data_IF_776757776732
#
_entry.id   IF_776757776732
#
_cell.length_a   1.000
_cell.length_b   1.000
_cell.length_c   1.000
_cell.angle_alpha   90.00
_cell.angle_beta   90.00
_cell.angle_gamma   90.00
#
_symmetry.space_group_name_H-M   'P 1'
#
loop_
_entity.id
_entity.type
_entity.pdbx_description
1 polymer ?
#
# COMPACT_ATOMS: atom_id res chain seq x y z
N UNK A 1 -18.64 43.03 33.80
CA UNK A 1 -19.75 42.25 34.27
C UNK A 1 -19.35 40.61 33.79
N UNK A 2 -19.18 40.98 32.54
CA UNK A 2 -19.67 39.76 31.62
C UNK A 2 -18.40 38.27 31.35
N UNK A 3 -16.95 38.78 32.31
CA UNK A 3 -16.47 37.70 32.38
C UNK A 3 -16.23 37.17 33.42
N UNK A 4 -16.76 37.49 34.70
CA UNK A 4 -17.84 36.79 35.90
C UNK A 4 -18.65 35.92 35.61
N UNK A 5 -19.72 36.11 34.80
CA UNK A 5 -20.99 35.79 34.50
C UNK A 5 -20.55 34.52 33.92
N UNK A 6 -19.73 34.04 32.84
CA UNK A 6 -19.22 32.69 32.43
C UNK A 6 -18.32 32.05 32.98
N UNK A 7 -18.06 32.67 33.88
CA UNK A 7 -17.05 32.15 34.82
C UNK A 7 -17.71 31.14 36.01
N UNK A 8 -19.05 32.06 36.78
CA UNK A 8 -20.04 31.73 37.46
C UNK A 8 -20.83 30.36 36.81
N UNK A 9 -21.34 30.70 35.69
CA UNK A 9 -22.25 29.92 34.64
C UNK A 9 -21.25 28.34 34.30
N UNK A 10 -20.08 28.27 34.00
CA UNK A 10 -19.38 27.23 33.86
C UNK A 10 -19.02 26.22 35.64
N UNK A 11 -18.99 26.63 36.49
CA UNK A 11 -18.49 26.75 37.51
C UNK A 11 -19.60 25.77 38.24
N UNK A 12 -20.97 26.45 38.15
CA UNK A 12 -22.60 26.10 38.34
C UNK A 12 -22.63 24.61 37.49
N UNK A 13 -22.44 24.64 36.58
CA UNK A 13 -22.72 23.73 35.36
C UNK A 13 -21.66 22.57 35.49
N UNK A 14 -20.43 22.41 35.61
CA UNK A 14 -19.41 21.67 36.28
C UNK A 14 -20.08 20.99 37.67
N UNK A 15 -20.76 22.06 39.01
CA UNK A 15 -20.56 21.29 39.68
C UNK A 15 -22.27 20.74 39.78
N UNK A 16 -22.92 21.18 38.80
CA UNK A 16 -24.42 20.47 38.83
C UNK A 16 -24.02 19.15 37.95
N UNK A 17 -23.78 19.46 36.96
CA UNK A 17 -23.23 17.64 35.94
C UNK A 17 -22.53 16.87 36.82
N UNK A 18 -21.59 17.09 37.81
CA UNK A 18 -20.78 16.46 38.98
C UNK A 18 -21.83 15.49 39.85
N UNK A 19 -22.20 16.54 40.48
CA UNK A 19 -23.51 16.00 41.62
C UNK A 19 -24.50 15.16 40.50
N UNK A 20 -24.74 15.83 39.47
CA UNK A 20 -26.03 14.47 38.77
C UNK A 20 -25.15 13.04 38.18
N UNK A 21 -24.00 13.11 37.93
CA UNK A 21 -23.28 12.09 37.56
C UNK A 21 -23.02 11.18 39.03
N UNK A 22 -22.66 11.90 40.26
CA UNK A 22 -22.89 10.97 41.05
C UNK A 22 -23.71 10.29 41.88
N UNK A 23 -25.07 11.04 42.00
CA UNK A 23 -26.67 10.60 42.11
C UNK A 23 -26.93 9.30 41.21
N UNK A 24 -26.55 9.27 39.82
CA UNK A 24 -26.43 8.50 38.54
C UNK A 24 -25.31 7.12 39.34
N UNK A 25 -24.32 7.58 39.52
CA UNK A 25 -23.39 6.57 40.28
C UNK A 25 -23.82 5.74 40.88
N UNK A 26 -24.67 6.45 41.92
CA UNK A 26 -24.62 5.64 43.64
C UNK A 26 -26.15 5.15 43.16
N UNK A 27 -26.97 5.66 42.29
CA UNK A 27 -28.62 5.00 42.38
C UNK A 27 -28.16 3.92 40.95
N UNK A 28 -27.36 3.77 40.02
CA UNK A 28 -26.61 2.52 39.21
C UNK A 28 -26.14 1.43 40.10
N UNK A 29 -25.75 1.65 41.15
CA UNK A 29 -25.11 0.14 41.74
C UNK A 29 -25.84 -0.15 42.39
N UNK A 30 -26.94 -0.03 42.93
CA UNK A 30 -28.37 -0.70 43.31
C UNK A 30 -28.98 -1.14 42.36
N UNK A 31 -28.35 -1.22 41.02
CA UNK A 31 -29.16 -2.29 40.17
C UNK A 31 -28.01 -3.14 39.89
N UNK A 32 -26.96 -3.31 40.44
CA UNK A 32 -25.74 -4.44 40.10
C UNK A 32 -26.12 -5.94 41.28
N UNK A 33 -27.56 -5.98 41.84
CA UNK A 33 -28.20 -7.16 43.10
C UNK A 33 -28.43 -8.28 42.23
N UNK A 34 -28.13 -8.02 40.88
CA UNK A 34 -28.73 -9.45 39.93
C UNK A 34 -27.84 -10.16 39.05
N UNK A 35 -26.82 -9.85 38.72
CA UNK A 35 -26.00 -10.45 37.79
C UNK A 35 -24.66 -10.53 38.51
N UNK A 36 -24.34 -11.81 38.40
CA UNK A 36 -22.82 -12.78 38.74
C UNK A 36 -21.82 -11.57 38.14
N UNK A 37 -21.52 -9.89 38.71
CA UNK A 37 -20.66 -9.49 38.51
C UNK A 37 -19.39 -10.10 38.79
N UNK A 38 -18.57 -10.49 37.53
CA UNK A 38 -16.80 -11.16 37.73
C UNK A 38 -16.42 -9.58 38.12
N UNK A 39 -16.67 -9.80 39.23
CA UNK A 39 -15.51 -8.69 39.92
C UNK A 39 -14.47 -9.53 39.22
N UNK A 40 -13.22 -8.93 38.35
CA UNK A 40 -11.95 -9.47 38.18
C UNK A 40 -11.40 -8.97 39.40
N UNK A 41 -10.67 -9.74 40.89
CA UNK A 41 -10.40 -9.37 41.99
C UNK A 41 -9.39 -9.78 41.20
N UNK A 42 -8.16 -9.07 40.28
CA UNK A 42 -6.75 -8.78 40.04
C UNK A 42 -6.04 -9.38 41.39
N UNK A 43 -6.04 -10.42 41.76
CA UNK A 43 -5.26 -11.12 43.27
C UNK A 43 -3.73 -10.46 43.26
N UNK A 44 -3.20 -9.76 42.32
CA UNK A 44 -2.07 -9.01 42.29
C UNK A 44 -1.67 -7.54 42.62
N UNK A 45 -0.75 -7.03 43.15
CA UNK A 45 -0.65 -5.59 43.54
C UNK A 45 -0.91 -4.43 42.25
N UNK A 46 -1.07 -3.30 42.96
CA UNK A 46 -1.47 -2.21 41.75
C UNK A 46 -0.81 -2.17 40.59
N UNK A 47 0.60 -2.52 41.18
CA UNK A 47 1.79 -2.27 39.98
C UNK A 47 1.60 -3.66 38.64
N UNK A 48 1.32 -4.65 39.74
CA UNK A 48 0.94 -6.13 38.83
C UNK A 48 0.05 -5.75 37.65
N UNK A 49 -1.44 -5.20 38.48
CA UNK A 49 -2.87 -4.87 37.55
C UNK A 49 -2.38 -3.62 36.57
N UNK A 50 -1.41 -2.62 36.81
CA UNK A 50 -0.63 -1.60 35.91
C UNK A 50 -0.34 -2.58 34.68
N UNK A 51 0.81 -3.30 34.71
CA UNK A 51 1.64 -3.92 34.29
C UNK A 51 1.15 -4.79 32.96
N UNK A 52 -0.02 -5.26 33.50
CA UNK A 52 -1.03 -6.50 33.14
C UNK A 52 -1.71 -6.03 31.52
N UNK A 53 -2.39 -5.08 32.40
CA UNK A 53 -2.90 -3.07 31.39
C UNK A 53 -2.31 -3.10 30.46
N UNK A 54 -0.99 -2.63 30.34
CA UNK A 54 -0.23 -2.20 29.98
C UNK A 54 0.68 -3.03 29.02
N UNK A 55 0.70 -4.24 29.37
CA UNK A 55 1.45 -5.57 27.77
C UNK A 55 -0.44 -5.98 27.55
N UNK A 56 -1.60 -5.45 27.87
CA UNK A 56 -2.88 -5.71 26.84
C UNK A 56 -2.72 -4.64 26.07
N UNK A 57 -2.63 -3.48 26.73
CA UNK A 57 -2.71 -2.12 25.70
C UNK A 57 -1.30 -2.40 24.46
N UNK A 58 -0.43 -2.79 24.57
CA UNK A 58 0.41 -2.76 23.59
C UNK A 58 0.08 -3.82 22.96
N UNK A 59 -0.35 -4.94 23.06
CA UNK A 59 -1.22 -5.74 21.88
C UNK A 59 -2.66 -5.35 20.84
N UNK A 60 -3.09 -3.88 21.57
CA UNK A 60 -4.11 -3.15 21.08
C UNK A 60 -3.62 -3.20 19.39
N UNK A 61 -4.33 -3.60 18.65
CA UNK A 61 -4.27 -3.87 17.41
C UNK A 61 -3.24 -2.35 16.75
N UNK A 62 -4.16 -1.44 17.47
CA UNK A 62 -3.43 -0.27 16.68
C UNK A 62 -2.40 0.36 17.12
N UNK A 63 -2.02 -0.23 18.39
CA UNK A 63 -0.98 0.34 18.95
C UNK A 63 0.08 -0.69 18.27
N UNK A 64 -0.11 -1.75 18.29
CA UNK A 64 0.88 -2.83 17.74
C UNK A 64 1.34 -2.18 16.11
N UNK A 65 0.21 -1.96 15.44
CA UNK A 65 0.54 -1.22 13.94
C UNK A 65 1.72 -0.16 13.76
N UNK A 66 1.16 0.79 14.45
CA UNK A 66 2.23 2.10 15.18
C UNK A 66 3.43 1.45 15.86
N UNK A 67 3.92 0.43 16.21
CA UNK A 67 5.11 -0.05 16.72
C UNK A 67 5.81 -0.71 15.23
N UNK A 68 4.76 -1.24 14.42
CA UNK A 68 5.41 -1.96 13.31
C UNK A 68 6.23 -0.79 12.08
N UNK A 69 4.66 0.74 12.29
CA UNK A 69 5.23 1.51 11.15
C UNK A 69 6.68 2.03 11.39
N UNK A 70 6.63 2.14 13.22
CA UNK A 70 7.84 3.31 13.66
C UNK A 70 9.34 2.06 13.61
N UNK A 71 8.72 1.08 13.36
CA UNK A 71 10.39 -0.28 13.51
C UNK A 71 10.46 -0.09 11.71
N UNK A 72 9.52 -0.25 10.87
CA UNK A 72 9.97 -0.93 10.03
C UNK A 72 10.52 0.56 9.18
N UNK A 73 9.70 1.80 9.22
CA UNK A 73 10.94 3.47 8.91
C UNK A 73 12.30 3.51 9.76
N UNK A 74 12.17 2.78 10.76
CA UNK A 74 13.56 3.10 11.39
C UNK A 74 14.74 2.02 10.85
N UNK A 75 14.15 0.98 10.38
CA UNK A 75 15.07 -0.13 9.45
C UNK A 75 15.14 0.24 8.35
N UNK A 76 14.19 0.37 7.86
CA UNK A 76 14.22 1.21 6.37
C UNK A 76 15.05 2.28 6.06
N UNK A 77 14.99 3.53 6.60
CA UNK A 77 15.96 4.21 6.35
C UNK A 77 17.25 4.42 7.02
N UNK A 78 17.61 3.59 8.07
CA UNK A 78 18.73 2.91 8.06
C UNK A 78 19.45 2.07 7.29
N UNK A 79 18.81 1.25 6.41
CA UNK A 79 19.56 0.91 5.25
C UNK A 79 19.45 1.08 3.84
N UNK A 80 18.31 1.94 3.47
CA UNK A 80 18.51 2.96 3.09
C UNK A 80 19.80 3.85 2.98
N UNK A 81 20.43 4.43 3.69
CA UNK A 81 21.05 5.04 4.25
C UNK A 81 22.36 4.61 4.21
N UNK A 82 22.36 2.74 4.37
CA UNK A 82 23.85 2.18 3.73
C UNK A 82 23.85 2.26 2.51
N UNK A 83 22.85 1.80 2.10
CA UNK A 83 22.87 1.64 0.42
C UNK A 83 23.47 3.12 -0.17
N UNK A 84 22.92 3.81 0.09
CA UNK A 84 23.21 5.10 -0.41
C UNK A 84 25.00 5.60 -0.28
N UNK A 85 25.21 4.92 0.75
CA UNK A 85 26.78 5.43 1.08
C UNK A 85 27.74 4.24 0.22
N UNK A 86 27.21 3.35 0.12
CA UNK A 86 27.67 2.23 -0.94
C UNK A 86 27.44 2.69 -2.73
N UNK A 87 26.98 3.76 -3.15
CA UNK A 87 26.32 4.18 -4.06
C UNK A 87 25.29 3.47 -4.71
N UNK A 88 24.42 2.88 -4.22
CA UNK A 88 23.49 2.01 -4.49
C UNK A 88 22.06 2.92 -3.85
N UNK A 89 21.08 2.99 -4.88
CA UNK A 89 19.51 3.32 -4.86
C UNK A 89 19.32 3.10 -3.47
N UNK A 90 18.42 4.03 -2.77
CA UNK A 90 17.83 3.80 -1.38
C UNK A 90 16.73 2.90 -1.00
N UNK A 91 15.62 2.34 -2.05
CA UNK A 91 15.04 1.16 -2.66
C UNK A 91 15.31 -0.26 -2.20
N UNK A 92 16.78 -0.19 -2.57
CA UNK A 92 17.54 -1.66 -2.21
C UNK A 92 17.95 -1.75 -1.06
N UNK A 93 18.31 -0.86 -0.19
CA UNK A 93 18.07 -0.41 1.19
C UNK A 93 16.49 -1.10 1.77
N UNK A 94 15.83 -0.63 1.20
CA UNK A 94 13.97 -0.91 2.35
C UNK A 94 13.71 -2.40 1.52
N UNK A 95 14.30 -2.81 0.42
CA UNK A 95 14.17 -4.27 0.17
C UNK A 95 14.69 -4.88 1.66
N UNK A 96 16.33 -4.95 1.27
CA UNK A 96 16.93 -5.33 2.11
C UNK A 96 16.93 -5.32 3.70
N UNK A 97 15.98 -4.22 4.26
CA UNK A 97 15.24 -3.88 5.92
C UNK A 97 13.83 -4.92 5.39
N UNK A 98 13.32 -5.15 4.60
CA UNK A 98 12.10 -6.10 4.39
C UNK A 98 12.64 -7.58 5.05
N UNK A 99 13.83 -7.92 4.15
CA UNK A 99 14.37 -9.34 4.34
C UNK A 99 15.04 -9.47 5.80
N UNK A 100 15.33 -8.14 6.60
CA UNK A 100 16.11 -8.27 7.66
C UNK A 100 14.92 -8.34 8.73
N UNK A 101 13.53 -7.55 8.66
CA UNK A 101 12.53 -7.78 9.21
C UNK A 101 11.68 -9.20 9.59
N UNK A 102 12.11 -9.43 8.41
CA UNK A 102 11.25 -10.40 7.70
C UNK A 102 11.79 -12.50 8.44
N UNK A 103 10.88 -13.29 8.29
CA UNK A 103 11.29 -14.45 8.41
C UNK A 103 12.94 -14.96 8.30
N UNK A 104 13.79 -14.30 7.29
CA UNK A 104 14.12 -14.82 6.85
C UNK A 104 15.77 -14.65 7.76
N UNK A 105 15.30 -13.63 8.82
CA UNK A 105 16.76 -12.84 9.08
C UNK A 105 16.29 -12.87 10.93
N UNK A 106 15.25 -12.27 11.06
CA UNK A 106 14.75 -11.55 12.39
C UNK A 106 13.66 -12.60 12.82
N UNK A 107 13.11 -13.55 12.00
CA UNK A 107 12.15 -14.92 12.23
C UNK A 107 13.10 -15.49 12.81
N UNK A 108 14.18 -15.65 11.98
CA UNK A 108 15.14 -17.11 12.09
C UNK A 108 15.96 -16.98 13.46
N UNK A 109 16.48 -15.65 13.95
CA UNK A 109 16.97 -15.81 15.01
C UNK A 109 16.76 -15.13 16.32
N UNK A 110 16.05 -14.98 15.56
CA UNK A 110 14.73 -13.43 16.98
C UNK A 110 13.32 -13.64 17.07
N UNK A 111 12.97 -15.68 17.09
CA UNK A 111 11.21 -15.88 16.58
C UNK A 111 10.44 -15.30 17.74
N UNK A 112 11.46 -14.87 18.90
CA UNK A 112 10.31 -14.38 19.59
C UNK A 112 9.70 -13.04 20.03
N UNK A 113 11.01 -12.41 19.47
CA UNK A 113 10.95 -10.95 19.29
C UNK A 113 9.77 -10.36 18.02
N UNK A 114 10.11 -11.66 17.05
CA UNK A 114 9.38 -11.35 15.74
C UNK A 114 7.52 -11.33 15.74
N UNK A 115 7.76 -12.59 16.85
CA UNK A 115 6.33 -13.16 17.04
C UNK A 115 5.33 -12.00 17.86
N UNK A 116 6.48 -11.09 18.52
CA UNK A 116 6.09 -9.83 19.23
C UNK A 116 5.72 -8.88 18.20
N UNK A 117 6.47 -8.45 17.57
CA UNK A 117 6.30 -7.44 16.47
C UNK A 117 5.39 -7.75 15.44
N UNK A 118 5.52 -8.62 14.96
CA UNK A 118 5.30 -9.27 13.59
C UNK A 118 3.87 -10.31 13.85
N UNK A 119 2.91 -10.27 14.61
CA UNK A 119 1.90 -11.85 14.84
C UNK A 119 1.17 -12.03 13.70
N UNK A 120 1.24 -12.92 13.43
CA UNK A 120 0.00 -13.42 12.03
C UNK A 120 -1.01 -12.48 11.93
N UNK A 121 -1.98 -12.55 12.85
CA UNK A 121 -3.06 -11.78 12.95
C UNK A 121 -2.49 -10.39 12.52
N UNK A 122 -1.73 -9.21 12.71
CA UNK A 122 -1.58 -8.05 12.58
C UNK A 122 -0.81 -8.04 10.96
N UNK A 123 -0.37 -8.95 9.88
CA UNK A 123 0.00 -8.95 8.75
C UNK A 123 -1.10 -8.59 7.95
N UNK A 124 -2.44 -8.83 8.26
CA UNK A 124 -3.60 -8.33 7.34
C UNK A 124 -3.36 -6.90 7.00
N UNK A 125 -3.47 -6.15 9.03
CA UNK A 125 -3.95 -4.38 8.48
C UNK A 125 -2.68 -4.17 8.19
N UNK A 126 -0.96 -4.70 8.16
CA UNK A 126 0.05 -4.09 7.05
C UNK A 126 -0.57 -4.17 6.34
N UNK A 127 -0.42 -5.15 5.14
CA UNK A 127 -0.83 -5.57 4.10
C UNK A 127 -1.96 -4.44 3.29
N UNK A 128 -3.28 -4.16 3.83
CA UNK A 128 -4.04 -3.26 3.84
C UNK A 128 -3.37 -1.91 3.89
N UNK A 129 -2.96 -1.55 5.11
CA UNK A 129 -2.28 -0.63 5.10
C UNK A 129 -0.90 -0.54 3.70
N UNK A 130 -0.30 -0.99 3.28
CA UNK A 130 0.77 -1.38 2.39
C UNK A 130 0.38 -0.66 0.87
N UNK A 131 -0.88 -1.42 0.80
CA UNK A 131 -1.22 -1.68 -0.44
C UNK A 131 -2.40 0.23 -0.54
N UNK A 132 -2.69 0.54 0.65
CA UNK A 132 -3.19 2.14 0.39
C UNK A 132 -1.97 3.14 0.09
N UNK A 133 -0.33 2.88 0.85
CA UNK A 133 0.58 3.58 0.33
C UNK A 133 1.18 3.55 -1.00
N UNK A 134 0.70 2.41 -1.42
CA UNK A 134 1.53 1.77 -2.81
C UNK A 134 0.45 2.84 -3.78
N UNK A 135 -1.23 2.63 -3.73
CA UNK A 135 -1.85 3.62 -4.35
C UNK A 135 -1.00 5.00 -4.42
N UNK A 136 -1.37 5.65 -3.43
CA UNK A 136 -1.16 6.78 -3.23
C UNK A 136 0.40 7.31 -3.76
N UNK A 137 1.49 6.21 -3.45
CA UNK A 137 2.85 6.08 -4.49
C UNK A 137 2.79 6.11 -5.63
N UNK A 138 1.56 5.18 -6.43
CA UNK A 138 1.48 5.37 -8.29
C UNK A 138 1.23 6.68 -8.40
N UNK A 139 -0.15 6.93 -7.59
CA UNK A 139 -0.96 8.77 -7.87
C UNK A 139 0.61 9.46 -8.34
N UNK A 140 1.44 9.65 -7.14
CA UNK A 140 2.72 10.16 -7.03
C UNK A 140 3.35 10.40 -8.43
N UNK A 141 3.87 9.36 -8.37
CA UNK A 141 4.55 9.07 -9.71
C UNK A 141 3.97 9.45 -10.49
N UNK A 142 2.73 8.91 -11.25
CA UNK A 142 2.02 9.56 -12.47
C UNK A 142 1.91 10.55 -12.67
N UNK A 143 1.38 11.50 -11.80
CA UNK A 143 1.65 13.13 -11.54
C UNK A 143 2.94 13.87 -11.85
N UNK A 144 3.98 13.06 -11.27
CA UNK A 144 5.45 13.39 -12.15
C UNK A 144 5.93 13.62 -13.43
N UNK A 145 4.95 12.31 -14.17
CA UNK A 145 5.03 11.93 -15.52
C UNK A 145 4.59 13.00 -16.71
N UNK A 146 6.11 13.47 -17.32
CA UNK A 146 5.59 14.22 -18.78
C UNK A 146 5.35 13.42 -20.10
N UNK A 147 4.36 12.94 -20.33
CA UNK A 147 3.69 11.96 -21.07
C UNK A 147 4.07 12.64 -22.98
N UNK A 148 4.37 14.02 -22.63
CA UNK A 148 4.91 14.66 -24.03
C UNK A 148 6.10 14.13 -24.25
N UNK A 149 7.09 13.62 -23.26
CA UNK A 149 8.31 13.51 -23.56
C UNK A 149 8.50 11.73 -23.98
N UNK A 150 7.49 11.03 -23.38
CA UNK A 150 7.24 9.90 -23.48
C UNK A 150 6.86 9.59 -24.90
N UNK A 151 5.70 10.40 -25.63
CA UNK A 151 5.55 10.67 -27.00
C UNK A 151 6.44 10.74 -28.26
N UNK A 152 7.47 11.59 -27.57
CA UNK A 152 8.37 11.77 -28.73
C UNK A 152 9.38 10.32 -28.98
N UNK A 153 9.32 9.67 -28.28
CA UNK A 153 10.38 8.08 -27.97
C UNK A 153 9.81 6.81 -28.26
N UNK A 154 8.26 7.11 -28.35
CA UNK A 154 7.25 5.42 -27.81
C UNK A 154 7.68 4.47 -29.33
N UNK A 155 8.32 5.19 -30.32
CA UNK A 155 8.58 3.57 -30.94
C UNK A 155 10.01 3.14 -30.94
N UNK A 156 10.78 3.47 -30.72
CA UNK A 156 12.16 3.14 -30.10
C UNK A 156 11.93 2.39 -28.77
N UNK A 157 11.17 3.05 -27.99
CA UNK A 157 10.79 2.59 -26.20
C UNK A 157 9.75 1.35 -26.39
N UNK A 158 9.09 1.03 -27.40
CA UNK A 158 8.05 0.17 -27.36
C UNK A 158 8.91 -1.37 -28.14
N UNK A 159 9.79 -1.12 -28.91
CA UNK A 159 10.97 -1.95 -29.72
C UNK A 159 11.69 -2.58 -28.70
N UNK A 160 12.29 -1.45 -27.50
CA UNK A 160 13.37 -2.24 -26.12
C UNK A 160 12.00 -2.76 -24.82
N UNK A 161 11.46 -2.10 -25.06
CA UNK A 161 10.50 -2.79 -23.82
C UNK A 161 9.59 -3.73 -24.24
N UNK A 162 9.50 -4.42 -25.50
CA UNK A 162 9.31 -5.65 -25.94
C UNK A 162 10.67 -6.85 -26.15
N UNK A 163 11.59 -6.24 -26.12
CA UNK A 163 12.19 -7.22 -26.19
C UNK A 163 12.94 -7.76 -24.73
N UNK A 164 12.85 -6.52 -23.75
CA UNK A 164 12.93 -6.55 -22.32
C UNK A 164 11.82 -7.39 -21.76
N UNK A 165 10.79 -7.40 -22.35
CA UNK A 165 9.97 -9.01 -22.03
C UNK A 165 9.83 -10.26 -22.69
N UNK A 166 9.88 -10.13 -23.70
CA UNK A 166 9.78 -11.65 -24.24
C UNK A 166 10.64 -12.55 -24.26
N UNK A 167 12.14 -11.95 -24.22
CA UNK A 167 13.46 -12.87 -24.01
C UNK A 167 13.24 -13.18 -22.41
N UNK A 168 13.22 -12.70 -21.45
CA UNK A 168 13.25 -12.96 -19.98
C UNK A 168 11.97 -13.90 -19.56
N UNK A 169 10.47 -13.58 -20.47
CA UNK A 169 9.61 -14.09 -20.81
C UNK A 169 9.73 -15.84 -21.04
N UNK A 170 10.24 -15.84 -22.16
CA UNK A 170 10.98 -17.31 -22.63
C UNK A 170 11.65 -17.77 -22.07
N UNK A 171 12.78 -17.05 -21.34
CA UNK A 171 13.74 -17.65 -20.18
C UNK A 171 13.18 -18.26 -19.23
N UNK A 172 12.08 -17.15 -18.49
CA UNK A 172 11.21 -17.89 -17.43
C UNK A 172 10.55 -18.87 -17.87
N UNK A 173 9.74 -19.29 -18.92
CA UNK A 173 9.42 -20.69 -19.42
C UNK A 173 10.43 -21.83 -19.65
N UNK A 174 11.32 -21.53 -19.92
CA UNK A 174 12.64 -22.33 -19.99
C UNK A 174 13.24 -22.88 -19.03
N UNK A 175 13.13 -21.81 -17.82
CA UNK A 175 13.87 -22.27 -16.44
C UNK A 175 12.34 -22.89 -16.13
N UNK A 176 11.30 -22.60 -16.01
CA UNK A 176 10.50 -23.45 -15.35
C UNK A 176 10.55 -25.04 -15.69
N UNK A 177 10.89 -25.13 -16.82
CA UNK A 177 10.85 -27.02 -17.41
C UNK A 177 11.69 -27.71 -16.61
N UNK A 178 12.65 -26.71 -15.79
CA UNK A 178 13.97 -27.49 -15.04
C UNK A 178 13.59 -27.54 -13.21
N UNK A 179 12.85 -26.55 -12.88
CA UNK A 179 12.61 -25.99 -11.41
C UNK A 179 10.74 -26.57 -11.19
N UNK A 180 10.01 -27.11 -11.80
CA UNK A 180 8.89 -27.43 -12.17
C UNK A 180 8.54 -28.17 -10.85
N UNK A 181 9.22 -29.83 -11.21
CA UNK A 181 9.37 -30.66 -10.27
C UNK A 181 9.13 -30.89 -8.92
N UNK A 182 10.37 -29.88 -8.87
CA UNK A 182 10.70 -29.47 -7.05
C UNK A 182 10.17 -28.18 -6.54
N UNK A 183 9.39 -27.24 -7.24
CA UNK A 183 8.88 -26.09 -6.69
C UNK A 183 7.59 -25.49 -7.38
N UNK A 184 7.04 -26.46 -8.55
CA UNK A 184 5.15 -26.59 -8.27
C UNK A 184 4.16 -27.29 -6.84
N UNK A 185 4.06 -26.16 -6.62
CA UNK A 185 2.41 -26.83 -5.50
C UNK A 185 1.70 -28.08 -6.13
N UNK A 186 1.40 -29.13 -5.21
CA UNK A 186 0.56 -30.23 -6.02
C UNK A 186 -0.61 -30.00 -6.60
N UNK A 187 -0.73 -30.12 -7.38
CA UNK A 187 -2.30 -30.14 -8.12
C UNK A 187 -1.68 -28.65 -9.24
N UNK A 188 -1.17 -28.05 -9.49
CA UNK A 188 -0.74 -27.13 -10.29
C UNK A 188 -0.04 -27.57 -11.60
N UNK A 189 -0.90 -27.09 -12.94
CA UNK A 189 -0.47 -27.48 -13.96
C UNK A 189 1.04 -26.57 -14.69
N UNK A 190 1.71 -27.70 -15.36
CA UNK A 190 3.05 -26.90 -15.86
C UNK A 190 2.82 -25.75 -16.69
N UNK A 191 1.99 -25.53 -17.15
CA UNK A 191 1.27 -24.34 -18.43
C UNK A 191 1.13 -22.71 -16.96
N UNK A 192 0.34 -23.25 -16.39
CA UNK A 192 0.17 -22.51 -15.22
C UNK A 192 1.30 -21.68 -14.07
N UNK A 193 2.14 -22.68 -14.16
CA UNK A 193 3.27 -22.39 -13.35
C UNK A 193 4.19 -21.84 -14.12
N UNK A 194 4.62 -21.92 -15.28
CA UNK A 194 5.64 -21.70 -16.43
C UNK A 194 5.15 -19.80 -17.00
N UNK A 195 3.78 -19.78 -17.21
CA UNK A 195 3.24 -18.56 -17.43
C UNK A 195 3.85 -17.53 -16.16
N UNK A 196 3.26 -18.10 -14.94
CA UNK A 196 3.54 -17.14 -13.71
C UNK A 196 5.01 -16.96 -13.25
N UNK A 197 6.11 -18.22 -13.73
CA UNK A 197 7.03 -17.73 -13.74
C UNK A 197 7.78 -16.73 -14.70
N UNK A 198 7.33 -17.00 -16.27
CA UNK A 198 7.60 -15.93 -17.02
C UNK A 198 7.45 -14.65 -17.30
N UNK A 199 5.99 -14.59 -16.16
CA UNK A 199 5.52 -13.24 -15.73
C UNK A 199 6.52 -12.41 -14.94
N UNK A 200 6.71 -13.36 -13.78
CA UNK A 200 7.59 -12.50 -12.87
C UNK A 200 8.73 -12.10 -13.12
N UNK A 201 9.43 -12.91 -14.16
CA UNK A 201 10.49 -12.68 -14.61
C UNK A 201 10.73 -11.47 -15.51
N UNK A 202 9.87 -11.13 -16.19
CA UNK A 202 9.85 -10.40 -17.39
C UNK A 202 9.12 -8.74 -17.34
N UNK A 203 8.37 -8.73 -16.10
CA UNK A 203 8.11 -7.40 -15.83
C UNK A 203 8.80 -6.45 -14.71
N UNK A 204 9.44 -5.06 -15.24
CA UNK A 204 9.70 -4.12 -14.63
C UNK A 204 8.51 -3.42 -13.67
N UNK A 205 8.71 -3.34 -12.52
CA UNK A 205 7.97 -1.89 -11.67
C UNK A 205 8.34 -0.96 -11.91
N UNK A 206 7.97 -0.31 -12.91
CA UNK A 206 7.96 1.33 -13.29
C UNK A 206 8.06 2.08 -12.19
N UNK A 207 7.61 1.94 -10.76
CA UNK A 207 7.46 3.12 -9.91
C UNK A 207 8.84 3.31 -9.22
N UNK A 208 9.31 1.90 -8.82
CA UNK A 208 10.96 1.88 -8.42
C UNK A 208 12.06 2.38 -9.47
N UNK A 209 11.80 2.30 -10.61
CA UNK A 209 12.93 2.68 -11.34
C UNK A 209 12.23 3.94 -11.48
N UNK A 210 11.50 5.09 -11.80
CA UNK A 210 11.12 6.33 -11.27
C UNK A 210 11.26 6.79 -10.54
N UNK A 211 11.49 6.25 -9.07
CA UNK A 211 12.60 6.24 -7.62
C UNK A 211 14.19 6.73 -7.70
N UNK A 212 14.21 5.29 -8.92
CA UNK A 212 15.95 5.28 -8.87
C UNK A 212 16.23 6.39 -10.24
N UNK A 213 15.65 6.96 -11.29
CA UNK A 213 15.98 7.69 -11.86
C UNK A 213 15.91 8.85 -11.23
N UNK A 214 15.15 9.38 -10.24
CA UNK A 214 14.76 10.31 -9.54
C UNK A 214 16.22 10.71 -8.46
N UNK A 215 16.38 9.75 -7.57
CA UNK A 215 17.38 9.65 -6.78
C UNK A 215 18.78 10.07 -7.41
N UNK A 216 19.03 9.64 -8.44
CA UNK A 216 20.21 9.53 -9.59
C UNK A 216 20.47 10.73 -10.52
N UNK A 217 19.47 11.50 -10.57
CA UNK A 217 18.76 12.86 -10.88
C UNK A 217 19.24 12.42 -12.60
N UNK A 218 18.68 11.51 -13.02
CA UNK A 218 18.68 10.96 -14.75
C UNK A 218 17.11 11.58 -15.19
N UNK A 219 16.70 12.29 -14.85
CA UNK A 219 15.31 12.66 -15.20
C UNK A 219 14.97 13.45 -16.23
N UNK A 220 16.17 14.14 -16.40
CA UNK A 220 16.70 15.65 -17.68
C UNK A 220 17.50 14.79 -18.35
N UNK A 221 18.08 13.36 -18.59
CA UNK A 221 19.02 12.97 -19.63
C UNK A 221 18.11 12.42 -20.77
N UNK A 222 18.90 11.46 -21.75
CA UNK A 222 18.13 11.21 -22.89
C UNK A 222 17.71 9.85 -22.41
N UNK A 223 18.69 9.28 -21.61
CA UNK A 223 18.83 7.89 -21.11
C UNK A 223 17.60 7.53 -20.05
N UNK A 224 17.26 8.80 -19.05
CA UNK A 224 16.46 8.34 -18.34
C UNK A 224 15.06 8.90 -18.97
N UNK A 225 14.61 9.71 -19.71
CA UNK A 225 13.95 9.91 -20.65
C UNK A 225 13.33 8.11 -21.49
N UNK A 226 14.62 7.75 -21.97
CA UNK A 226 14.06 6.38 -22.71
C UNK A 226 13.56 5.16 -21.64
N UNK A 227 14.48 5.08 -20.96
CA UNK A 227 14.24 4.24 -19.65
C UNK A 227 12.88 4.38 -18.80
N UNK A 228 12.50 6.10 -18.79
CA UNK A 228 10.99 6.11 -17.77
C UNK A 228 9.74 5.73 -19.37
N UNK A 229 10.11 6.18 -20.79
CA UNK A 229 9.30 5.51 -21.62
C UNK A 229 9.02 4.29 -21.88
N UNK A 230 10.13 3.31 -21.39
CA UNK A 230 10.15 1.59 -21.75
C UNK A 230 9.23 1.40 -21.05
N UNK A 231 9.90 1.77 -19.33
CA UNK A 231 8.78 1.24 -18.58
C UNK A 231 7.73 1.66 -18.22
N UNK A 232 7.21 2.62 -18.63
CA UNK A 232 5.52 2.94 -19.12
C UNK A 232 4.78 1.64 -20.09
N UNK A 233 5.92 1.56 -21.19
CA UNK A 233 4.89 0.81 -22.16
C UNK A 233 5.17 -0.34 -21.37
N UNK A 234 6.50 -1.20 -20.75
CA UNK A 234 6.44 -2.22 -20.34
C UNK A 234 4.80 -2.65 -19.47
N UNK A 235 4.80 -1.40 -18.52
CA UNK A 235 3.62 -1.60 -17.47
C UNK A 235 2.28 -1.82 -18.21
N UNK A 236 2.05 -1.11 -19.00
CA UNK A 236 1.09 -1.24 -20.17
C UNK A 236 1.02 -2.63 -20.57
N UNK A 237 2.02 -3.16 -21.52
CA UNK A 237 2.61 -4.67 -22.15
C UNK A 237 2.09 -5.68 -20.84
N UNK A 238 2.30 -5.38 -19.72
CA UNK A 238 2.46 -6.51 -18.69
C UNK A 238 1.03 -6.88 -18.00
N UNK A 239 0.36 -5.57 -17.85
CA UNK A 239 -0.62 -5.66 -17.18
C UNK A 239 -1.89 -6.49 -18.48
N UNK A 240 -1.68 -5.97 -19.94
CA UNK A 240 -2.07 -7.12 -21.53
C UNK A 240 -1.90 -8.43 -20.98
N UNK A 241 -0.45 -8.73 -20.44
CA UNK A 241 0.09 -10.51 -20.33
C UNK A 241 -0.55 -10.98 -19.07
N UNK A 242 -0.80 -10.14 -17.99
CA UNK A 242 -1.31 -10.46 -16.74
C UNK A 242 -2.70 -11.32 -16.97
N UNK A 243 -3.57 -10.18 -17.82
CA UNK A 243 -4.76 -10.30 -17.70
C UNK A 243 -4.77 -12.00 -18.74
N UNK A 244 -4.35 -11.97 -19.62
CA UNK A 244 -3.93 -12.87 -20.83
C UNK A 244 -3.50 -14.22 -20.08
N UNK A 245 -2.64 -13.97 -18.81
CA UNK A 245 -1.95 -15.21 -18.50
C UNK A 245 -3.17 -15.73 -17.05
N UNK A 246 -3.58 -14.72 -16.46
CA UNK A 246 -5.14 -14.88 -15.43
C UNK A 246 -5.90 -15.95 -15.89
N UNK A 247 -6.45 -15.28 -17.15
CA UNK A 247 -7.25 -15.75 -18.03
C UNK A 247 -7.22 -16.96 -18.37
N UNK A 248 -5.84 -17.56 -18.63
CA UNK A 248 -5.60 -19.04 -19.07
C UNK A 248 -5.31 -19.58 -17.64
N UNK A 249 -5.32 -19.05 -16.41
CA UNK A 249 -5.00 -20.08 -15.24
C UNK A 249 -6.17 -20.33 -14.37
N UNK A 250 -6.53 -19.18 -13.93
CA UNK A 250 -7.66 -18.97 -13.64
C UNK A 250 -9.38 -19.69 -14.07
N UNK A 251 -8.88 -19.48 -15.97
CA UNK A 251 -10.37 -20.12 -16.51
C UNK A 251 -10.42 -21.46 -16.36
N UNK A 252 -11.65 -21.49 -16.08
CA UNK A 252 -12.46 -22.94 -16.03
C UNK A 252 -13.20 -22.84 -17.68
N UNK A 253 -12.57 -21.84 -18.33
CA UNK A 253 -13.28 -20.96 -19.32
C UNK A 253 -12.89 -20.01 -20.18
N UNK A 254 -12.35 -20.40 -21.35
CA UNK A 254 -11.61 -19.01 -22.31
C UNK A 254 -12.64 -17.48 -22.64
N UNK A 255 -14.28 -17.62 -22.29
CA UNK A 255 -14.90 -16.68 -22.88
C UNK A 255 -14.82 -16.33 -21.40
N UNK A 256 -14.64 -16.22 -19.75
CA UNK A 256 -14.26 -15.29 -18.60
C UNK A 256 -13.32 -13.96 -19.38
N UNK A 257 -12.16 -14.73 -19.67
CA UNK A 257 -10.78 -13.88 -19.97
C UNK A 257 -11.12 -12.48 -20.86
N UNK A 258 -12.30 -13.02 -22.00
CA UNK A 258 -12.27 -12.09 -22.83
C UNK A 258 -13.54 -10.85 -22.13
N UNK A 259 -14.10 -11.42 -20.85
CA UNK A 259 -14.79 -9.98 -20.73
C UNK A 259 -13.75 -9.51 -19.72
N UNK A 260 -12.87 -10.14 -18.94
CA UNK A 260 -11.97 -8.90 -18.75
C UNK A 260 -11.10 -8.31 -19.27
N UNK A 261 -10.65 -8.88 -20.58
CA UNK A 261 -10.11 -7.55 -21.47
C UNK A 261 -11.02 -6.46 -21.94
N UNK A 262 -12.20 -7.20 -22.50
CA UNK A 262 -12.89 -5.79 -22.92
C UNK A 262 -13.27 -4.69 -22.00
N UNK A 263 -13.70 -5.37 -20.42
CA UNK A 263 -13.74 -4.13 -19.35
C UNK A 263 -12.36 -3.45 -19.37
N UNK A 264 -11.02 -3.98 -18.79
CA UNK A 264 -10.13 -3.28 -19.15
C UNK A 264 -9.99 -1.96 -20.09
N UNK A 265 -10.73 -2.34 -21.74
CA UNK A 265 -10.46 -1.63 -22.74
C UNK A 265 -11.50 -0.28 -22.62
N UNK A 266 -12.44 -0.99 -21.71
CA UNK A 266 -13.78 0.03 -21.63
C UNK A 266 -13.49 1.26 -20.65
N UNK A 267 -12.53 0.43 -19.36
CA UNK A 267 -12.06 1.61 -18.45
C UNK A 267 -11.28 2.40 -18.74
N UNK A 268 -10.17 1.86 -19.82
CA UNK A 268 -8.86 3.39 -20.10
C UNK A 268 -9.92 3.92 -20.90
N UNK A 269 -10.44 3.33 -21.91
CA UNK A 269 -11.65 4.02 -22.73
C UNK A 269 -11.99 5.29 -21.89
N UNK A 270 -12.68 5.05 -21.19
CA UNK A 270 -13.48 5.82 -19.95
C UNK A 270 -12.68 7.15 -19.23
N UNK A 271 -11.38 6.50 -18.72
CA UNK A 271 -10.45 7.12 -18.36
C UNK A 271 -9.82 8.48 -19.01
N UNK A 272 -9.86 7.98 -20.49
CA UNK A 272 -9.08 8.68 -21.81
C UNK A 272 -10.22 9.98 -21.78
N UNK A 273 -11.69 9.07 -22.19
CA UNK A 273 -12.64 10.13 -22.80
C UNK A 273 -13.46 11.12 -21.76
N UNK A 274 -13.38 9.89 -20.59
CA UNK A 274 -14.41 11.51 -19.36
C UNK A 274 -13.32 11.79 -18.63
N UNK A 275 -13.09 10.82 -17.56
CA UNK A 275 -12.27 11.16 -16.30
C UNK A 275 -11.42 12.62 -16.69
N UNK A 276 -10.42 12.29 -18.10
CA UNK A 276 -9.40 13.25 -18.15
C UNK A 276 -9.53 14.90 -18.75
N UNK A 277 -10.56 14.83 -19.93
CA UNK A 277 -11.37 15.71 -19.69
C UNK A 277 -12.20 16.80 -19.19
N UNK A 278 -13.05 15.62 -17.81
CA UNK A 278 -13.33 16.28 -16.84
C UNK A 278 -12.10 17.23 -15.65
N UNK A 279 -10.87 16.55 -15.52
CA UNK A 279 -10.58 16.83 -14.80
C UNK A 279 -9.47 18.14 -15.29
N UNK A 280 -9.25 18.13 -16.32
CA UNK A 280 -8.62 18.98 -17.50
C UNK A 280 -9.93 20.38 -17.27
N UNK A 281 -10.65 20.24 -17.20
CA UNK A 281 -11.50 21.72 -17.22
C UNK A 281 -11.81 22.06 -15.36
N UNK A 282 -11.71 21.13 -14.60
CA UNK A 282 -11.54 21.68 -13.29
C UNK A 282 -10.55 22.55 -13.58
N UNK A 283 -9.56 21.36 -13.51
CA UNK A 283 -7.91 22.52 -13.36
C UNK A 283 -7.84 24.25 -14.22
N UNK A 284 -8.33 24.08 -15.28
CA UNK A 284 -8.57 25.14 -16.22
C UNK A 284 -9.41 26.09 -15.82
N UNK A 285 -10.78 25.50 -14.81
CA UNK A 285 -11.51 26.50 -14.02
C UNK A 285 -10.68 27.35 -13.07
N UNK A 286 -9.64 26.84 -12.47
CA UNK A 286 -8.89 27.22 -11.15
C UNK A 286 -7.32 27.63 -11.89
N UNK A 287 -7.09 27.61 -12.88
CA UNK A 287 -5.74 28.06 -13.59
C UNK A 287 -5.28 29.58 -13.22
N UNK A 288 -6.26 30.28 -12.83
CA UNK A 288 -5.63 31.86 -11.89
C UNK A 288 -6.05 32.30 -10.68
N UNK A 289 -6.17 31.19 -9.92
CA UNK A 289 -5.78 31.19 -8.44
C UNK A 289 -4.68 30.38 -8.31
N UNK A 290 -3.78 31.36 -7.46
CA UNK A 290 -2.63 30.62 -6.63
C UNK A 290 -2.91 29.60 -5.59
N UNK A 291 -3.86 28.72 -5.18
CA UNK A 291 -4.31 28.45 -4.31
C UNK A 291 -4.85 26.84 -4.57
N UNK A 292 -4.32 25.72 -4.61
CA UNK A 292 -5.21 24.34 -4.65
C UNK A 292 -6.22 24.42 -3.67
N UNK A 293 -7.56 24.80 -3.98
CA UNK A 293 -8.63 24.86 -2.95
C UNK A 293 -9.42 23.52 -2.45
N UNK A 294 -9.36 23.48 -1.10
CA UNK A 294 -9.87 22.23 -0.74
C UNK A 294 -10.39 20.96 -1.53
N UNK A 295 -11.69 21.51 -2.11
CA UNK A 295 -12.81 20.89 -2.75
C UNK A 295 -11.89 20.25 -4.12
N UNK A 296 -10.78 20.91 -4.87
CA UNK A 296 -10.13 20.29 -5.98
C UNK A 296 -9.50 19.23 -5.22
N UNK A 297 -9.04 19.04 -3.75
CA UNK A 297 -8.14 18.05 -3.41
C UNK A 297 -8.87 16.55 -3.42
N UNK A 298 -10.06 16.85 -2.80
CA UNK A 298 -11.39 16.44 -2.40
C UNK A 298 -11.77 15.35 -3.94
N UNK A 299 -11.94 16.01 -4.81
CA UNK A 299 -11.54 15.51 -6.36
C UNK A 299 -10.79 14.53 -6.59
N UNK A 300 -9.51 15.19 -6.88
CA UNK A 300 -8.26 14.03 -6.77
C UNK A 300 -8.46 12.99 -6.51
N UNK A 301 -8.15 13.08 -5.04
CA UNK A 301 -8.36 12.03 -4.22
C UNK A 301 -9.69 10.92 -4.30
N UNK A 302 -10.97 11.44 -4.26
CA UNK A 302 -11.99 10.91 -4.80
C UNK A 302 -11.75 10.03 -6.57
N UNK A 303 -11.35 10.45 -7.21
CA UNK A 303 -11.22 10.24 -8.82
C UNK A 303 -9.75 9.34 -8.26
N UNK A 304 -8.89 9.37 -7.43
CA UNK A 304 -7.57 8.12 -7.28
C UNK A 304 -8.49 7.06 -6.59
N UNK A 305 -9.82 7.01 -5.90
CA UNK A 305 -10.38 5.71 -4.97
C UNK A 305 -10.77 5.21 -5.35
N UNK A 306 -11.98 6.24 -6.71
CA UNK A 306 -12.69 5.30 -7.01
C UNK A 306 -12.48 4.64 -8.07
N UNK A 307 -10.91 4.92 -8.87
CA UNK A 307 -9.89 4.36 -9.88
C UNK A 307 -9.43 3.00 -9.30
N UNK A 308 -8.96 3.39 -7.78
CA UNK A 308 -8.11 2.00 -7.51
C UNK A 308 -9.55 0.70 -7.34
N UNK A 309 -10.19 1.06 -6.65
CA UNK A 309 -12.07 0.41 -6.28
C UNK A 309 -12.17 -0.47 -7.83
N UNK A 310 -12.21 0.58 -8.55
CA UNK A 310 -12.71 0.14 -10.47
C UNK A 310 -11.68 -0.76 -10.35
N UNK A 311 -10.58 -1.16 -10.90
CA UNK A 311 -9.63 -1.61 -11.26
C UNK A 311 -9.47 -3.20 -10.15
N UNK A 312 -9.94 -2.70 -8.43
CA UNK A 312 -9.64 -3.97 -7.77
C UNK A 312 -10.52 -5.01 -7.76
N UNK A 313 -11.66 -4.81 -8.32
CA UNK A 313 -12.85 -5.50 -8.30
C UNK A 313 -13.08 -6.01 -9.72
#
# INVERSE_FOLDING_TARGET
MGKYKNIIFYITTIAVFSCLMYFFIVEGQTLEVKENIVTKISGGSTWDNFLESFKTNLHHPLALLLAQIVTIILVARLFGWICMKIKQPSVIGEMIAGIVLGPSLLGMYFPEFSAFLFPKESLGNLQFLSQIGLILFMYIVGMELDLSVLRKKAHDAVVISHASIIIPFALGIGLSYYIYQEFAPQGIQFTSFALFIAIAMSITAFPVLARIVQERNLQKTKLGTVVITCAAADDITAWCILAAVIAIVKAGSFASSIYVILMAIGYVFLMIKIVRPFLKRIGDLQAGKNTINKPMVAIFFLTLILSAYATEV
#
